data_IF_987610809679
#
_entry.id   IF_987610809679
#
_cell.length_a   1.000
_cell.length_b   1.000
_cell.length_c   1.000
_cell.angle_alpha   90.00
_cell.angle_beta   90.00
_cell.angle_gamma   90.00
#
_symmetry.space_group_name_H-M   'P 1'
#
loop_
_entity.id
_entity.type
_entity.pdbx_description
1 polymer ?
#
# COMPACT_ATOMS: atom_id res chain seq x y z
N UNK A 1 -72.25 -8.27 4.75
CA UNK A 1 -72.47 -9.15 3.81
C UNK A 1 -71.29 -9.76 3.25
N UNK A 2 -71.57 -10.75 3.63
CA UNK A 2 -71.67 -12.00 2.77
C UNK A 2 -71.66 -11.95 1.10
N UNK A 3 -71.12 -13.49 0.97
CA UNK A 3 -71.37 -14.53 0.70
C UNK A 3 -70.01 -15.27 0.31
N UNK A 4 -69.55 -16.63 0.50
CA UNK A 4 -69.84 -17.85 0.28
C UNK A 4 -69.75 -18.18 -1.35
N UNK A 5 -68.96 -19.24 -1.43
CA UNK A 5 -69.90 -21.09 -1.85
C UNK A 5 -68.63 -21.21 -2.85
N UNK A 6 -67.71 -22.37 -3.80
CA UNK A 6 -68.09 -23.45 -3.61
C UNK A 6 -66.94 -24.54 -3.35
N UNK A 7 -66.65 -25.30 -2.82
CA UNK A 7 -66.41 -26.61 -3.19
C UNK A 7 -66.63 -27.19 -4.16
N UNK A 8 -65.58 -27.52 -5.50
CA UNK A 8 -65.98 -29.00 -5.88
C UNK A 8 -64.35 -29.63 -6.05
N UNK A 9 -64.71 -30.83 -5.49
CA UNK A 9 -64.02 -32.16 -5.71
C UNK A 9 -64.17 -32.82 -6.89
N UNK A 10 -62.61 -33.24 -7.47
CA UNK A 10 -62.45 -34.19 -8.85
C UNK A 10 -61.60 -34.96 -8.73
N UNK A 11 -61.30 -36.08 -8.39
CA UNK A 11 -60.41 -37.09 -8.70
C UNK A 11 -60.56 -37.14 -9.90
N UNK A 12 -59.00 -37.53 -10.64
CA UNK A 12 -58.98 -38.15 -11.44
C UNK A 12 -57.20 -38.25 -11.52
N UNK A 13 -56.98 -39.08 -11.42
CA UNK A 13 -56.08 -40.16 -11.71
C UNK A 13 -55.09 -40.56 -12.80
N UNK A 14 -53.99 -39.70 -13.55
CA UNK A 14 -53.15 -41.12 -13.93
C UNK A 14 -51.49 -40.55 -14.37
N UNK A 15 -51.08 -41.03 -14.03
CA UNK A 15 -49.79 -40.74 -13.72
C UNK A 15 -48.87 -40.71 -15.29
N UNK A 16 -47.58 -39.83 -14.97
CA UNK A 16 -46.55 -39.45 -16.18
C UNK A 16 -45.40 -39.28 -15.31
N UNK A 17 -44.63 -39.61 -15.17
CA UNK A 17 -43.54 -39.70 -14.48
C UNK A 17 -42.82 -39.22 -15.10
N UNK A 18 -42.27 -38.28 -15.45
CA UNK A 18 -41.86 -37.07 -15.82
C UNK A 18 -40.72 -36.74 -14.97
N UNK A 19 -39.33 -37.16 -15.05
CA UNK A 19 -38.28 -37.48 -14.66
C UNK A 19 -37.49 -36.18 -14.96
N UNK A 20 -37.88 -35.03 -14.28
CA UNK A 20 -36.91 -33.61 -14.63
C UNK A 20 -36.08 -33.85 -14.08
N UNK A 21 -34.62 -33.93 -15.05
CA UNK A 21 -33.39 -33.97 -14.45
C UNK A 21 -32.83 -32.35 -14.10
N UNK A 22 -33.08 -32.31 -13.30
CA UNK A 22 -32.32 -30.86 -12.53
C UNK A 22 -31.29 -31.03 -13.18
N UNK A 23 -30.67 -30.03 -13.88
CA UNK A 23 -28.92 -30.03 -14.29
C UNK A 23 -28.38 -29.45 -12.87
N UNK A 24 -27.99 -30.31 -12.52
CA UNK A 24 -26.62 -29.87 -10.51
C UNK A 24 -25.99 -28.61 -11.30
N UNK A 25 -26.38 -27.35 -10.91
CA UNK A 25 -25.57 -26.13 -11.26
C UNK A 25 -24.18 -26.31 -10.14
N UNK A 26 -22.96 -27.64 -10.28
CA UNK A 26 -21.79 -27.50 -10.15
C UNK A 26 -22.05 -26.14 -9.30
N UNK A 27 -22.30 -25.68 -7.68
CA UNK A 27 -21.83 -24.88 -7.69
C UNK A 27 -20.03 -24.81 -6.97
N UNK A 28 -19.50 -24.00 -8.34
CA UNK A 28 -17.96 -23.84 -8.40
C UNK A 28 -17.85 -22.61 -7.02
N UNK A 29 -17.85 -23.58 -5.90
CA UNK A 29 -17.05 -22.71 -5.06
C UNK A 29 -16.07 -22.49 -5.64
N UNK A 30 -15.54 -21.17 -5.76
CA UNK A 30 -14.22 -20.71 -6.13
C UNK A 30 -13.88 -20.23 -4.76
N UNK A 31 -12.57 -21.63 -5.15
CA UNK A 31 -11.67 -21.97 -4.05
C UNK A 31 -11.03 -20.19 -4.06
N UNK A 32 -11.95 -19.39 -2.54
CA UNK A 32 -10.93 -18.29 -2.58
C UNK A 32 -9.62 -18.71 -2.02
N UNK A 33 -8.82 -18.79 -2.56
CA UNK A 33 -7.45 -19.02 -2.65
C UNK A 33 -7.20 -17.54 -1.45
N UNK A 34 -7.17 -18.15 -0.39
CA UNK A 34 -6.81 -17.55 0.81
C UNK A 34 -5.14 -17.35 0.88
N UNK A 35 -4.92 -16.16 -0.01
CA UNK A 35 -3.42 -16.29 0.06
C UNK A 35 -2.71 -16.22 1.31
N UNK A 36 -2.53 -17.09 1.93
CA UNK A 36 -1.49 -17.67 3.45
C UNK A 36 -0.73 -16.19 4.11
N UNK A 37 -1.20 -15.76 4.80
CA UNK A 37 -0.43 -14.55 5.51
C UNK A 37 1.17 -15.52 4.78
N UNK A 38 1.69 -15.29 4.49
CA UNK A 38 3.13 -14.98 4.17
C UNK A 38 3.41 -13.63 4.67
N UNK A 39 3.93 -14.32 5.92
CA UNK A 39 3.73 -13.02 7.52
C UNK A 39 4.08 -11.08 6.98
N UNK A 40 3.26 -10.35 7.63
CA UNK A 40 2.59 -9.48 6.88
C UNK A 40 4.09 -8.24 7.04
N UNK A 41 4.57 -8.80 6.22
CA UNK A 41 5.74 -7.57 5.85
C UNK A 41 5.80 -6.09 6.36
N UNK A 42 5.28 -6.04 7.59
CA UNK A 42 5.60 -4.59 8.32
C UNK A 42 5.93 -2.92 7.57
N UNK A 43 5.41 -3.25 5.74
CA UNK A 43 5.54 -2.25 4.85
C UNK A 43 5.19 -1.10 5.35
N UNK A 44 5.94 0.15 4.89
CA UNK A 44 5.21 1.61 4.69
C UNK A 44 5.09 2.01 3.42
N UNK A 45 3.78 2.49 3.27
CA UNK A 45 3.74 3.20 2.02
C UNK A 45 3.25 4.65 2.25
N UNK A 46 3.39 5.10 0.38
CA UNK A 46 2.54 6.44 0.73
C UNK A 46 3.14 7.37 -0.87
N UNK A 47 3.03 8.24 -0.18
CA UNK A 47 3.48 9.37 -1.24
C UNK A 47 4.32 10.35 -1.42
N UNK A 48 5.45 10.66 -2.20
CA UNK A 48 6.00 11.88 -2.17
C UNK A 48 5.78 12.98 -3.30
N UNK A 49 5.63 14.16 -2.75
CA UNK A 49 5.19 15.25 -3.68
C UNK A 49 6.10 16.33 -2.94
N UNK A 50 6.49 17.17 -4.50
CA UNK A 50 7.08 18.65 -4.82
C UNK A 50 6.38 19.42 -3.67
N UNK A 51 6.84 20.53 -2.65
CA UNK A 51 6.15 21.45 -2.43
C UNK A 51 6.05 22.81 -3.42
N UNK A 52 5.09 23.48 -3.30
CA UNK A 52 4.70 24.34 -4.32
C UNK A 52 5.95 25.58 -4.47
N UNK A 53 6.69 25.46 -3.46
CA UNK A 53 7.34 26.90 -3.85
C UNK A 53 8.96 26.27 -3.87
N UNK A 54 9.03 25.00 -3.95
CA UNK A 54 10.00 24.12 -4.18
C UNK A 54 10.18 23.21 -5.77
N UNK A 55 8.97 23.36 -6.72
CA UNK A 55 8.57 22.72 -7.80
C UNK A 55 9.39 23.18 -8.35
N UNK A 56 9.93 24.27 -8.42
CA UNK A 56 10.84 25.00 -9.50
C UNK A 56 12.16 24.55 -9.73
N UNK A 57 12.59 24.30 -7.93
CA UNK A 57 14.38 24.12 -7.67
C UNK A 57 14.34 22.52 -8.15
N UNK A 58 15.77 22.04 -8.75
CA UNK A 58 16.26 21.13 -9.08
C UNK A 58 16.04 20.53 -10.49
N UNK A 59 16.77 19.68 -10.82
CA UNK A 59 16.95 19.00 -12.06
C UNK A 59 16.02 17.61 -12.37
N UNK A 60 15.22 17.42 -13.30
CA UNK A 60 14.39 16.33 -13.36
C UNK A 60 15.77 15.03 -13.39
N UNK A 61 16.57 15.08 -13.42
CA UNK A 61 17.86 14.50 -13.14
C UNK A 61 18.08 14.02 -12.01
N UNK A 62 17.84 15.15 -11.29
CA UNK A 62 18.06 14.64 -9.55
C UNK A 62 17.61 13.63 -9.23
N UNK A 63 18.54 12.93 -7.84
CA UNK A 63 17.88 11.34 -7.17
C UNK A 63 17.29 11.90 -6.26
N UNK A 64 16.20 11.03 -6.65
CA UNK A 64 15.04 10.78 -5.14
C UNK A 64 15.66 10.02 -4.20
N UNK A 65 15.94 10.06 -3.03
CA UNK A 65 16.03 9.14 -2.28
C UNK A 65 14.61 9.31 -1.00
N UNK A 66 14.40 8.17 -0.84
CA UNK A 66 13.02 8.00 0.32
C UNK A 66 13.50 7.05 1.20
N UNK A 67 14.30 7.09 2.46
CA UNK A 67 14.46 6.19 3.23
C UNK A 67 13.75 6.09 5.14
N UNK A 68 13.84 5.51 5.08
CA UNK A 68 13.19 5.01 6.72
C UNK A 68 14.63 5.36 7.88
N UNK A 69 14.13 6.20 8.99
CA UNK A 69 15.02 6.42 9.66
C UNK A 69 14.52 6.22 11.61
N UNK A 70 15.00 5.66 12.46
CA UNK A 70 14.59 4.92 13.44
C UNK A 70 14.55 7.07 14.46
N UNK A 71 13.59 7.34 15.06
CA UNK A 71 13.67 8.09 16.11
C UNK A 71 14.58 8.37 16.89
N UNK A 72 15.04 6.97 17.68
CA UNK A 72 15.72 6.65 18.77
C UNK A 72 16.75 5.98 18.38
N UNK A 73 17.94 6.03 17.75
CA UNK A 73 18.98 4.91 17.22
C UNK A 73 20.03 5.46 16.53
N UNK A 74 20.97 4.98 15.73
CA UNK A 74 21.94 5.72 14.99
C UNK A 74 20.92 6.59 13.96
N UNK A 75 21.97 6.90 13.33
CA UNK A 75 21.62 8.56 12.13
C UNK A 75 21.05 7.30 10.33
N UNK A 76 22.05 6.04 10.77
CA UNK A 76 21.35 5.50 9.71
C UNK A 76 20.17 4.72 9.22
N UNK A 77 20.24 5.23 7.94
CA UNK A 77 18.33 4.55 7.27
C UNK A 77 18.87 2.47 7.50
N UNK A 78 17.42 2.45 7.96
CA UNK A 78 17.37 1.02 8.01
C UNK A 78 16.50 0.47 6.37
N UNK A 79 15.52 1.25 5.83
CA UNK A 79 15.05 1.35 4.58
C UNK A 79 15.20 2.26 3.48
N UNK A 80 15.51 1.81 2.13
CA UNK A 80 15.76 2.73 1.85
C UNK A 80 15.56 2.68 -0.04
N UNK A 81 14.74 3.16 -1.09
CA UNK A 81 14.08 3.42 -2.10
C UNK A 81 14.87 4.86 -3.00
N UNK A 82 15.29 4.36 -4.29
CA UNK A 82 15.45 5.42 -4.83
C UNK A 82 14.90 5.88 -6.10
N UNK A 83 14.76 6.93 -6.86
CA UNK A 83 14.08 7.56 -7.79
C UNK A 83 14.34 8.67 -8.20
N UNK A 84 13.58 9.42 -9.04
CA UNK A 84 13.88 10.43 -9.85
C UNK A 84 13.20 11.55 -9.53
N UNK A 85 13.61 12.74 -9.63
CA UNK A 85 12.34 13.98 -9.27
C UNK A 85 11.52 13.94 -10.79
N UNK A 86 11.85 13.93 -12.21
CA UNK A 86 10.65 13.28 -12.69
C UNK A 86 9.59 12.34 -12.17
N UNK A 87 9.67 11.21 -11.05
CA UNK A 87 9.14 10.44 -11.19
C UNK A 87 7.70 10.81 -10.02
N UNK A 88 8.41 11.81 -9.51
CA UNK A 88 7.45 13.01 -8.76
C UNK A 88 6.06 13.37 -9.27
N UNK A 89 5.06 12.94 -8.63
CA UNK A 89 4.50 12.60 -7.36
C UNK A 89 4.86 10.71 -7.23
N UNK A 90 5.86 10.41 -6.76
CA UNK A 90 6.40 9.22 -6.25
C UNK A 90 5.75 8.65 -5.67
N UNK A 91 5.09 7.05 -5.95
CA UNK A 91 4.69 6.52 -4.42
C UNK A 91 5.65 5.29 -4.17
N UNK A 92 5.75 5.44 -2.72
CA UNK A 92 7.10 4.27 -2.57
C UNK A 92 6.20 3.57 -1.58
N UNK A 93 7.07 2.12 -1.55
CA UNK A 93 7.04 1.23 -0.54
C UNK A 93 8.44 0.53 0.14
N UNK A 94 8.50 0.56 1.28
CA UNK A 94 9.72 0.36 2.17
C UNK A 94 9.25 -1.11 3.02
N UNK A 95 9.80 -1.76 3.46
CA UNK A 95 9.67 -2.86 3.73
C UNK A 95 10.86 -3.82 3.90
N UNK A 96 11.06 -4.80 4.25
CA UNK A 96 12.31 -6.16 4.83
C UNK A 96 12.86 -5.80 3.98
N UNK A 97 12.57 -6.16 2.20
CA UNK A 97 13.37 -6.57 0.88
C UNK A 97 14.05 -4.79 0.84
N UNK A 98 13.81 -3.72 1.28
CA UNK A 98 14.41 -2.63 1.19
C UNK A 98 15.29 -2.15 2.16
N UNK A 99 15.83 -3.43 2.98
CA UNK A 99 16.35 -3.18 4.33
C UNK A 99 17.86 -2.69 3.33
N UNK A 100 18.65 -2.10 4.29
CA UNK A 100 19.84 -1.68 3.79
C UNK A 100 21.20 -3.09 4.59
N UNK A 101 20.46 -3.19 5.55
CA UNK A 101 21.32 -4.54 6.36
C UNK A 101 20.51 -5.70 6.66
N UNK A 102 20.54 -6.80 6.29
CA UNK A 102 20.04 -7.66 6.74
C UNK A 102 19.31 -8.46 8.18
N UNK A 103 20.42 -7.50 9.28
CA UNK A 103 20.23 -7.83 10.58
C UNK A 103 19.57 -6.83 11.20
N UNK A 104 19.09 -5.81 10.43
CA UNK A 104 18.15 -4.92 10.65
C UNK A 104 16.63 -4.59 9.73
N UNK A 105 16.25 -5.20 10.16
CA UNK A 105 14.53 -5.04 8.99
C UNK A 105 13.90 -3.98 9.57
N UNK A 106 13.55 -3.57 8.63
CA UNK A 106 11.94 -2.47 9.13
C UNK A 106 11.15 -3.39 9.91
N UNK A 107 11.03 -4.45 9.59
CA UNK A 107 9.61 -4.92 10.92
C UNK A 107 10.20 -5.12 12.16
N UNK A 108 11.82 -4.73 12.80
CA UNK A 108 12.39 -5.04 13.60
C UNK A 108 12.72 -3.65 14.65
N UNK A 109 12.09 -2.65 13.90
CA UNK A 109 12.27 -1.18 14.68
C UNK A 109 11.00 -0.62 14.84
N UNK A 110 11.01 0.01 16.00
CA UNK A 110 9.58 0.64 16.77
C UNK A 110 8.90 1.70 16.26
N UNK A 111 9.69 2.79 16.08
CA UNK A 111 9.37 4.00 15.15
C UNK A 111 9.98 4.68 14.49
N UNK A 112 10.35 4.93 13.05
CA UNK A 112 11.07 5.76 12.44
C UNK A 112 10.02 7.02 11.48
N UNK A 113 10.94 7.88 10.94
CA UNK A 113 10.27 8.74 10.38
C UNK A 113 10.99 8.65 8.98
N UNK A 114 9.97 9.07 7.97
CA UNK A 114 10.43 8.68 6.39
C UNK A 114 10.79 10.25 6.23
N UNK A 115 11.87 9.65 5.40
CA UNK A 115 12.59 11.27 4.94
C UNK A 115 13.07 10.82 3.06
N UNK A 116 11.93 11.86 2.90
CA UNK A 116 12.09 11.85 0.95
C UNK A 116 12.88 13.05 0.95
N UNK A 117 14.18 12.67 0.15
CA UNK A 117 15.42 14.04 -0.20
C UNK A 117 15.66 13.35 -1.75
N UNK A 118 15.57 14.95 -2.44
CA UNK A 118 16.12 15.19 -3.46
C UNK A 118 17.77 15.32 -3.54
N UNK A 119 18.69 14.79 -3.60
CA UNK A 119 19.55 14.84 -4.22
C UNK A 119 20.14 15.57 -5.69
N UNK A 120 21.25 16.80 -5.71
CA UNK A 120 21.55 17.28 -7.33
C UNK A 120 22.65 16.56 -7.37
N UNK A 121 23.72 16.37 -6.29
CA UNK A 121 24.95 15.65 -6.88
C UNK A 121 24.63 13.99 -7.22
N UNK A 122 23.37 13.42 -6.71
CA UNK A 122 23.15 12.13 -6.79
C UNK A 122 24.09 10.76 -5.62
N UNK A 123 24.30 11.19 -4.46
CA UNK A 123 25.31 11.03 -3.69
C UNK A 123 24.03 10.76 -2.11
N UNK A 124 24.17 9.21 -1.37
CA UNK A 124 23.41 9.07 -0.62
C UNK A 124 23.65 10.04 0.71
N UNK A 125 25.06 10.87 0.45
CA UNK A 125 25.50 11.43 1.90
C UNK A 125 24.59 12.93 1.48
N UNK A 126 24.04 13.65 2.61
CA UNK A 126 23.44 15.02 2.79
C UNK A 126 24.38 15.62 2.15
N UNK A 127 24.23 17.08 1.34
CA UNK A 127 25.01 18.40 0.84
C UNK A 127 23.69 19.00 1.15
N UNK A 128 24.77 20.17 1.23
CA UNK A 128 24.06 21.49 0.97
C UNK A 128 23.25 21.87 0.05
N UNK A 129 21.98 22.63 0.00
CA UNK A 129 21.09 23.13 -0.71
C UNK A 129 20.26 21.33 -1.70
N UNK A 130 20.55 20.42 -1.06
CA UNK A 130 19.92 19.59 -1.56
C UNK A 130 18.36 19.22 -0.64
N UNK A 131 17.54 19.02 -1.41
CA UNK A 131 15.42 19.74 -0.64
C UNK A 131 15.19 18.36 -0.15
N UNK A 132 14.53 18.66 0.75
CA UNK A 132 14.50 17.29 1.90
C UNK A 132 12.67 17.51 2.05
N UNK A 133 12.16 16.31 2.78
CA UNK A 133 10.77 17.06 3.42
C UNK A 133 10.95 15.61 4.15
N UNK A 134 10.26 15.59 5.42
CA UNK A 134 10.60 14.56 6.45
C UNK A 134 8.58 14.12 7.05
N UNK A 135 8.66 12.85 6.98
CA UNK A 135 7.07 13.06 7.55
C UNK A 135 7.15 13.04 9.38
N UNK A 136 5.40 12.82 10.30
CA UNK A 136 5.95 12.80 10.91
C UNK A 136 6.37 11.08 11.70
N UNK A 137 6.56 10.74 13.23
CA UNK A 137 7.48 9.55 13.62
C UNK A 137 5.74 8.78 13.22
N UNK A 138 6.29 7.47 12.18
CA UNK A 138 4.69 6.51 12.34
C UNK A 138 5.78 5.14 12.65
N UNK A 139 4.86 3.92 12.71
CA UNK A 139 5.13 2.50 12.81
C UNK A 139 5.02 2.19 11.51
N UNK A 140 5.99 0.88 11.66
CA UNK A 140 6.24 -0.29 10.56
C UNK A 140 4.52 -0.79 10.00
N UNK A 141 4.26 -0.73 8.95
CA UNK A 141 2.63 -0.91 8.61
C UNK A 141 1.79 0.17 8.84
N UNK A 142 2.25 1.23 8.29
CA UNK A 142 1.48 2.13 7.92
C UNK A 142 2.03 2.43 6.66
N UNK A 143 0.44 2.99 6.34
CA UNK A 143 0.20 3.24 4.73
C UNK A 143 -0.46 4.18 4.64
N UNK A 144 -0.52 5.17 3.21
CA UNK A 144 -1.07 6.46 3.27
C UNK A 144 -0.24 7.11 3.06
N UNK A 145 1.01 7.39 3.59
CA UNK A 145 1.99 8.48 3.91
C UNK A 145 1.92 9.54 3.14
N UNK A 146 2.02 11.14 3.17
CA UNK A 146 1.96 11.57 2.00
C UNK A 146 3.25 13.00 2.77
N UNK A 147 4.53 12.79 2.57
CA UNK A 147 5.82 13.46 2.62
C UNK A 147 5.59 14.61 1.06
N UNK A 148 5.94 15.69 1.87
CA UNK A 148 6.11 16.70 1.09
C UNK A 148 7.66 17.59 0.96
N UNK A 149 8.19 17.62 -0.15
CA UNK A 149 9.29 18.04 -0.10
C UNK A 149 9.44 19.80 -0.09
N UNK A 150 9.53 20.13 1.21
CA UNK A 150 8.98 21.33 1.36
C UNK A 150 10.49 22.51 2.25
N UNK A 151 11.56 21.84 2.61
CA UNK A 151 12.66 22.34 3.13
C UNK A 151 14.11 22.43 1.88
N UNK A 152 14.67 23.43 1.89
CA UNK A 152 16.23 23.37 1.18
C UNK A 152 17.13 23.51 2.48
N UNK A 153 18.35 22.39 2.30
CA UNK A 153 19.56 21.83 3.14
C UNK A 153 20.29 23.03 3.28
N UNK A 154 20.70 23.65 4.49
CA UNK A 154 21.82 24.83 4.47
C UNK A 154 23.31 24.16 4.20
#
# INVERSE_FOLDING_TARGET
MADKIFVRCGLFACGVLLAVAVPAYAEQAGSVKLVGEAGQSLAISGKVVMGPNLASKGSPTDTLFVFARETSGPPMPVAIVRASKKDLPFTFRLDDSTSMMPSRKLSDVGTVVIVARLSKSGKAMPESGDLEGMSQPVKPGTDGITIVIDRERP
#
